data_IF_134509450310
#
_entry.id   IF_134509450310
#
_cell.length_a   1.000
_cell.length_b   1.000
_cell.length_c   1.000
_cell.angle_alpha   90.00
_cell.angle_beta   90.00
_cell.angle_gamma   90.00
#
_symmetry.space_group_name_H-M   'P 1'
#
loop_
_entity.id
_entity.type
_entity.pdbx_description
1 polymer ?
#
# COMPACT_ATOMS: atom_id res chain seq x y z
N UNK A 1 12.53 9.62 -10.97
CA UNK A 1 13.43 9.77 -9.67
C UNK A 1 12.79 11.17 -9.10
N UNK A 2 12.97 11.52 -7.87
CA UNK A 2 12.88 11.08 -6.68
C UNK A 2 12.15 9.80 -5.57
N UNK A 3 12.60 9.08 -5.01
CA UNK A 3 11.56 8.08 -4.47
C UNK A 3 11.80 7.91 -2.93
N UNK A 4 10.80 7.55 -1.93
CA UNK A 4 10.70 6.95 -0.87
C UNK A 4 10.58 5.72 -0.77
N UNK A 5 11.96 4.76 -0.35
CA UNK A 5 11.67 3.07 0.08
C UNK A 5 10.94 3.03 1.68
N UNK A 6 11.67 1.60 1.98
CA UNK A 6 11.52 0.87 2.79
C UNK A 6 9.85 0.29 3.00
N UNK A 7 9.30 -1.08 3.14
CA UNK A 7 8.38 -1.72 2.95
C UNK A 7 8.10 -2.99 4.67
N UNK A 8 8.76 -2.86 5.56
CA UNK A 8 8.51 -3.10 6.75
C UNK A 8 8.24 -2.47 7.69
N UNK A 9 7.20 -1.54 7.54
CA UNK A 9 6.81 -0.49 8.81
C UNK A 9 5.63 -1.13 9.62
N UNK A 10 6.11 -0.73 10.63
CA UNK A 10 4.67 -0.75 11.88
C UNK A 10 4.50 0.83 12.09
N UNK A 11 3.35 0.57 13.33
CA UNK A 11 3.20 1.85 13.63
C UNK A 11 1.47 2.01 14.36
N UNK A 12 1.24 3.11 14.41
CA UNK A 12 0.21 3.64 15.40
C UNK A 12 -1.17 4.55 13.79
N UNK A 13 -1.73 3.99 13.87
CA UNK A 13 -3.20 5.00 13.05
C UNK A 13 -3.20 6.18 13.78
N UNK A 14 -2.80 7.35 12.55
CA UNK A 14 -3.49 9.04 13.45
C UNK A 14 -4.26 9.54 12.52
N UNK A 15 -4.91 9.01 11.49
CA UNK A 15 -6.10 9.78 10.94
C UNK A 15 -6.34 8.38 9.32
N UNK A 16 -7.62 8.32 9.26
CA UNK A 16 -8.05 7.37 8.36
C UNK A 16 -8.82 8.05 6.85
N UNK A 17 -8.95 7.56 5.68
CA UNK A 17 -9.57 8.24 4.59
C UNK A 17 -10.48 8.04 4.06
N UNK A 18 -11.77 7.53 5.08
CA UNK A 18 -13.47 6.93 4.83
C UNK A 18 -13.74 6.08 6.40
N UNK A 19 -14.79 5.80 5.94
CA UNK A 19 -15.41 5.00 7.46
C UNK A 19 -15.30 3.51 7.16
N UNK A 20 -15.05 3.10 5.79
CA UNK A 20 -15.16 1.37 5.57
C UNK A 20 -13.49 0.86 5.70
N UNK A 21 -12.63 1.63 6.44
CA UNK A 21 -11.33 0.54 6.68
C UNK A 21 -11.11 -0.35 7.52
N UNK A 22 -11.97 -0.54 8.64
CA UNK A 22 -12.26 -1.50 9.50
C UNK A 22 -11.06 -0.95 10.63
N UNK A 23 -10.20 0.23 10.38
CA UNK A 23 -9.14 0.83 11.18
C UNK A 23 -10.07 2.32 11.77
N UNK A 24 -9.38 2.62 13.12
CA UNK A 24 -9.38 3.97 13.48
C UNK A 24 -7.95 4.58 14.37
N UNK A 25 -7.81 5.87 14.35
CA UNK A 25 -6.34 6.72 15.01
C UNK A 25 -6.23 5.47 16.69
N UNK A 26 -5.61 5.40 17.16
CA UNK A 26 -4.89 4.70 17.88
C UNK A 26 -4.90 3.12 17.53
N UNK A 27 -5.05 2.71 16.24
CA UNK A 27 -4.75 1.36 16.15
C UNK A 27 -3.25 0.49 15.90
N UNK A 28 -3.09 -0.10 16.44
CA UNK A 28 -1.49 -0.53 16.06
C UNK A 28 -1.46 -1.32 14.41
N UNK A 29 -0.61 -1.30 13.99
CA UNK A 29 -0.64 -1.73 12.47
C UNK A 29 0.60 -2.21 12.07
N UNK A 30 1.04 -3.25 11.05
CA UNK A 30 2.33 -4.01 10.47
C UNK A 30 1.37 -3.13 8.91
N UNK A 31 2.40 -2.96 8.41
CA UNK A 31 2.18 -2.67 6.99
C UNK A 31 2.83 -3.93 6.36
N UNK A 32 2.03 -4.74 5.42
CA UNK A 32 2.60 -5.54 4.10
C UNK A 32 2.72 -5.13 2.76
N UNK A 33 2.94 -5.86 2.02
CA UNK A 33 2.59 -5.76 0.21
C UNK A 33 1.78 -5.64 -0.46
N UNK A 34 1.36 -4.40 -0.98
CA UNK A 34 0.05 -4.50 -1.42
C UNK A 34 -0.45 -6.02 -2.72
N UNK A 35 -1.99 -5.53 -2.85
CA UNK A 35 -2.39 -6.77 -3.98
C UNK A 35 -3.51 -5.92 -4.41
N UNK A 36 -4.01 -6.59 -5.72
CA UNK A 36 -5.02 -6.01 -6.11
C UNK A 36 -6.59 -6.41 -5.60
N UNK A 37 -6.21 -7.44 -4.89
CA UNK A 37 -7.56 -8.37 -4.13
C UNK A 37 -8.98 -8.80 -4.55
N UNK A 38 -8.79 -8.58 -6.03
CA UNK A 38 -9.76 -9.00 -7.53
C UNK A 38 -9.12 -9.96 -8.30
N UNK A 39 -7.79 -10.36 -8.79
CA UNK A 39 -7.75 -11.50 -9.51
C UNK A 39 -7.58 -12.81 -8.67
N UNK A 40 -7.16 -13.55 -10.02
CA UNK A 40 -7.83 -14.89 -9.41
C UNK A 40 -7.01 -15.50 -8.62
N UNK A 41 -5.41 -15.30 -8.10
CA UNK A 41 -4.87 -15.86 -6.92
C UNK A 41 -5.09 -15.08 -5.82
N UNK A 42 -5.25 -13.66 -5.92
CA UNK A 42 -5.87 -12.91 -4.82
C UNK A 42 -7.50 -13.28 -3.88
N UNK A 43 -8.19 -13.82 -4.82
CA UNK A 43 -9.44 -14.30 -4.86
C UNK A 43 -9.32 -16.64 -3.91
N UNK A 44 -8.63 -16.77 -4.86
CA UNK A 44 -7.67 -17.72 -4.21
C UNK A 44 -6.88 -17.85 -2.63
N UNK A 45 -6.63 -16.93 -1.86
CA UNK A 45 -6.08 -16.30 -1.36
C UNK A 45 -4.96 -16.32 -1.06
N UNK A 46 -3.89 -16.53 -2.28
CA UNK A 46 -2.87 -16.40 -2.55
C UNK A 46 -2.25 -15.24 -3.37
N UNK A 47 -2.49 -13.89 -2.50
CA UNK A 47 -1.64 -12.52 -2.56
C UNK A 47 -0.33 -12.16 -2.90
N UNK A 48 0.57 -12.73 -2.63
CA UNK A 48 1.77 -13.37 -2.62
C UNK A 48 2.09 -13.31 -4.69
N UNK A 49 0.92 -13.93 -5.39
CA UNK A 49 1.04 -14.15 -6.41
C UNK A 49 0.06 -13.07 -7.50
N UNK A 50 -0.36 -11.91 -6.85
CA UNK A 50 -0.97 -10.74 -7.45
C UNK A 50 -0.65 -10.43 -8.88
N UNK A 51 -1.40 -10.78 -10.20
CA UNK A 51 -1.03 -10.00 -11.51
C UNK A 51 -0.27 -8.91 -11.55
N UNK A 52 -0.73 -7.97 -11.01
CA UNK A 52 -0.63 -6.69 -10.54
C UNK A 52 0.51 -6.38 -9.40
N UNK A 53 1.13 -7.39 -9.19
CA UNK A 53 2.46 -7.39 -8.26
C UNK A 53 3.37 -6.30 -7.83
N UNK A 54 4.08 -6.39 -9.09
CA UNK A 54 4.80 -5.95 -10.04
C UNK A 54 5.04 -3.69 -10.05
N UNK A 55 3.38 -3.94 -10.42
CA UNK A 55 3.30 -2.52 -10.37
C UNK A 55 2.86 -1.87 -9.35
N UNK A 56 2.40 -2.84 -8.40
CA UNK A 56 1.69 -1.69 -6.77
C UNK A 56 3.62 -1.73 -5.93
N UNK A 57 4.07 -3.02 -6.05
CA UNK A 57 5.22 -2.72 -5.18
C UNK A 57 6.64 -2.24 -5.33
N UNK A 58 6.97 -2.46 -6.73
CA UNK A 58 8.28 -1.77 -7.35
C UNK A 58 8.25 -0.52 -7.70
N UNK A 59 7.45 -0.26 -8.58
CA UNK A 59 7.71 1.31 -9.45
C UNK A 59 6.82 2.32 -8.90
N UNK A 60 6.94 2.72 -7.69
CA UNK A 60 6.75 4.14 -7.31
C UNK A 60 5.48 4.61 -7.19
N UNK A 61 4.09 4.14 -7.65
CA UNK A 61 2.88 4.70 -7.69
C UNK A 61 1.84 4.26 -8.20
N UNK A 62 0.83 4.03 -7.86
CA UNK A 62 -0.53 3.35 -8.53
C UNK A 62 -0.64 4.37 -10.20
N UNK A 63 -1.24 3.98 -11.14
CA UNK A 63 -1.91 4.78 -12.37
C UNK A 63 -2.33 5.76 -12.14
N UNK A 64 -3.22 5.66 -11.32
CA UNK A 64 -4.41 6.68 -10.91
C UNK A 64 -3.87 7.75 -9.61
N UNK A 65 -2.79 7.52 -8.88
CA UNK A 65 -2.30 8.36 -8.16
C UNK A 65 -0.58 8.49 -8.04
N UNK A 66 0.18 9.04 -8.60
CA UNK A 66 1.34 8.96 -8.68
C UNK A 66 1.86 9.87 -7.87
N UNK A 67 2.87 9.24 -6.82
CA UNK A 67 3.50 9.77 -5.84
C UNK A 67 4.26 11.08 -6.15
N UNK A 68 3.59 12.05 -5.46
CA UNK A 68 4.04 13.34 -5.92
C UNK A 68 5.09 14.01 -4.50
N UNK A 69 6.35 13.68 -4.68
CA UNK A 69 7.42 13.75 -3.78
C UNK A 69 7.84 15.24 -4.15
N UNK A 70 7.68 16.28 -3.57
CA UNK A 70 8.81 17.55 -3.45
C UNK A 70 9.16 17.48 -3.11
N UNK A 71 10.51 17.66 -3.08
CA UNK A 71 11.68 17.80 -2.03
C UNK A 71 12.02 19.32 -2.18
N UNK A 72 12.05 20.31 -0.98
CA UNK A 72 11.77 20.86 -0.48
C UNK A 72 13.41 22.04 -0.71
N UNK A 73 14.26 21.27 -1.28
CA UNK A 73 16.30 21.36 -1.38
C UNK A 73 15.92 22.12 -2.61
#
# INVERSE_FOLDING_TARGET
LPAVLGHEGAGVVVETGGADTGLGPGDHVVLSFDSCGHCRSCLGAAPAYCDDFAALNLFGGRAENRARFTDAA
#
